data_IF_723345830743
#
_entry.id   IF_723345830743
#
_cell.length_a   1.000
_cell.length_b   1.000
_cell.length_c   1.000
_cell.angle_alpha   90.00
_cell.angle_beta   90.00
_cell.angle_gamma   90.00
#
_symmetry.space_group_name_H-M   'P 1'
#
loop_
_entity.id
_entity.type
_entity.pdbx_description
1 polymer ?
#
# COMPACT_ATOMS: atom_id res chain seq x y z
N UNK A 1 26.01 -12.63 -6.42
CA UNK A 1 25.91 -11.49 -7.43
C UNK A 1 25.25 -10.30 -6.71
N UNK A 2 25.30 -9.12 -7.06
CA UNK A 2 24.92 -8.14 -6.53
C UNK A 2 23.25 -7.98 -6.87
N UNK A 3 22.21 -8.16 -5.61
CA UNK A 3 21.25 -8.16 -5.64
C UNK A 3 20.83 -6.67 -5.85
N UNK A 4 21.24 -5.69 -6.19
CA UNK A 4 20.76 -4.02 -6.00
C UNK A 4 20.43 -3.69 -7.47
N UNK A 5 20.17 -4.71 -8.37
CA UNK A 5 19.94 -4.35 -10.13
C UNK A 5 18.85 -5.22 -9.91
N UNK A 6 17.94 -6.02 -9.45
CA UNK A 6 16.83 -6.93 -9.09
C UNK A 6 15.11 -5.88 -9.84
N UNK A 7 15.17 -4.99 -9.20
CA UNK A 7 14.82 -4.04 -9.44
C UNK A 7 14.51 -3.70 -11.29
N UNK A 8 15.76 -3.69 -11.63
CA UNK A 8 15.69 -3.31 -13.19
C UNK A 8 15.44 -4.32 -13.78
N UNK A 9 14.63 -5.45 -13.49
CA UNK A 9 13.98 -6.25 -14.37
C UNK A 9 12.28 -6.38 -14.03
N UNK A 10 11.71 -5.35 -13.13
CA UNK A 10 10.29 -5.19 -13.36
C UNK A 10 9.81 -3.80 -14.05
N UNK A 11 9.60 -4.34 -15.87
CA UNK A 11 8.64 -3.40 -16.30
C UNK A 11 8.17 -2.49 -15.75
N UNK A 12 8.11 -1.03 -16.04
CA UNK A 12 7.10 -0.36 -15.88
C UNK A 12 6.81 0.40 -13.94
N UNK A 13 7.77 -0.62 -13.46
CA UNK A 13 8.25 -0.04 -11.65
C UNK A 13 8.97 0.68 -11.89
N UNK A 14 9.01 1.97 -11.32
CA UNK A 14 10.26 3.06 -11.04
C UNK A 14 11.07 2.86 -9.42
N UNK A 15 12.31 2.74 -9.54
CA UNK A 15 12.73 2.65 -8.09
C UNK A 15 13.31 3.91 -7.79
N UNK A 16 13.21 4.58 -6.54
CA UNK A 16 13.35 5.63 -6.38
C UNK A 16 14.33 4.99 -5.31
N UNK A 17 15.83 5.47 -4.80
CA UNK A 17 16.56 5.53 -3.85
C UNK A 17 16.08 7.04 -2.56
N UNK A 18 16.28 6.41 -1.82
CA UNK A 18 15.51 7.90 -0.89
C UNK A 18 16.93 8.54 -0.04
N UNK A 19 17.28 9.77 -0.30
CA UNK A 19 18.26 10.38 0.26
C UNK A 19 18.25 10.54 1.87
N UNK A 20 17.77 9.63 2.54
CA UNK A 20 18.26 9.31 3.92
C UNK A 20 16.78 10.13 4.68
N UNK A 21 16.31 10.44 5.46
CA UNK A 21 15.23 10.89 6.78
C UNK A 21 15.02 9.83 7.67
N UNK A 22 13.28 9.78 7.58
CA UNK A 22 12.30 8.58 8.76
C UNK A 22 11.57 7.85 6.99
N UNK A 23 11.64 6.44 7.78
CA UNK A 23 11.02 5.67 7.17
C UNK A 23 12.08 4.61 6.29
N UNK A 24 11.39 4.43 5.10
CA UNK A 24 12.64 3.02 4.22
C UNK A 24 13.47 4.21 3.25
N UNK A 25 14.51 3.21 2.83
CA UNK A 25 15.57 3.98 2.07
C UNK A 25 14.80 3.75 0.74
N UNK A 26 14.25 3.17 0.22
CA UNK A 26 13.47 2.45 -1.14
C UNK A 26 11.92 2.88 -1.38
N UNK A 27 11.31 3.68 -2.57
CA UNK A 27 10.69 3.48 -2.89
C UNK A 27 10.47 3.08 -4.37
N UNK A 28 9.40 2.72 -4.73
CA UNK A 28 8.66 2.49 -5.87
C UNK A 28 7.09 2.67 -6.50
N UNK A 29 7.50 3.18 -7.58
CA UNK A 29 6.39 3.59 -8.61
C UNK A 29 5.92 3.29 -9.99
N UNK A 30 4.79 3.04 -10.09
CA UNK A 30 4.23 2.29 -11.08
C UNK A 30 2.73 2.74 -11.34
N UNK A 31 2.10 2.26 -12.32
CA UNK A 31 0.64 2.75 -12.87
C UNK A 31 -0.23 1.48 -12.62
N UNK A 32 -0.35 0.84 -12.57
CA UNK A 32 -1.50 -0.36 -12.07
C UNK A 32 -1.24 -0.77 -10.31
N UNK A 33 -1.94 -0.50 -10.06
CA UNK A 33 -1.56 -1.35 -7.92
C UNK A 33 -1.45 -2.51 -8.21
N UNK A 34 -1.40 -3.38 -8.70
CA UNK A 34 -1.13 -4.77 -8.31
C UNK A 34 0.31 -5.11 -8.97
N UNK A 35 1.25 -3.83 -9.42
CA UNK A 35 2.44 -3.85 -9.46
C UNK A 35 3.14 -3.86 -8.15
N UNK A 36 2.46 -3.46 -7.36
CA UNK A 36 2.79 -3.63 -5.68
C UNK A 36 2.98 -4.97 -5.05
N UNK A 37 2.83 -5.92 -5.15
CA UNK A 37 3.30 -7.54 -5.42
C UNK A 37 4.47 -7.90 -5.55
N UNK A 38 4.86 -7.55 -6.66
CA UNK A 38 6.78 -8.04 -7.07
C UNK A 38 7.37 -6.48 -6.55
N UNK A 39 6.82 -5.39 -6.64
CA UNK A 39 7.71 -4.20 -5.94
C UNK A 39 8.07 -4.64 -3.92
N UNK A 40 7.13 -5.35 -3.25
CA UNK A 40 7.32 -5.97 -1.95
C UNK A 40 7.82 -6.86 -1.95
N UNK A 41 7.89 -8.10 -2.88
CA UNK A 41 8.81 -9.38 -3.40
C UNK A 41 9.90 -8.82 -3.37
N UNK A 42 10.17 -7.86 -4.23
CA UNK A 42 12.14 -7.12 -4.43
C UNK A 42 12.09 -6.36 -3.20
N UNK A 43 11.70 -5.63 -2.64
CA UNK A 43 12.00 -5.33 -1.02
C UNK A 43 12.12 -6.17 0.32
N UNK A 44 11.57 -7.28 -0.09
CA UNK A 44 11.60 -8.14 1.33
C UNK A 44 12.83 -9.20 0.67
N UNK A 45 13.06 -8.83 -0.56
CA UNK A 45 14.07 -10.05 -0.67
C UNK A 45 13.73 -11.52 -1.08
N UNK A 46 14.54 -12.66 -1.41
CA UNK A 46 14.02 -13.78 -1.43
C UNK A 46 13.40 -14.57 0.13
N UNK A 47 14.53 -14.46 1.12
CA UNK A 47 14.22 -15.54 2.31
C UNK A 47 13.89 -13.99 3.41
N UNK A 48 13.23 -12.96 3.40
CA UNK A 48 12.83 -11.63 4.11
C UNK A 48 11.62 -12.52 4.63
N UNK A 49 11.12 -12.33 5.92
CA UNK A 49 9.82 -12.70 6.70
C UNK A 49 8.96 -11.68 5.77
N UNK A 50 7.69 -12.20 6.21
CA UNK A 50 6.40 -11.54 5.37
C UNK A 50 6.05 -10.20 6.70
N UNK A 51 5.60 -9.15 6.07
CA UNK A 51 5.80 -7.68 6.44
C UNK A 51 4.02 -7.61 7.11
N UNK A 52 3.97 -6.22 7.82
CA UNK A 52 2.44 -5.95 7.46
C UNK A 52 2.35 -4.99 6.35
N UNK A 53 1.59 -4.76 5.89
CA UNK A 53 0.79 -4.11 4.88
C UNK A 53 0.47 -3.09 5.82
N UNK A 54 1.16 -1.56 5.44
CA UNK A 54 0.25 -0.67 5.62
C UNK A 54 -0.15 0.04 4.95
N UNK A 55 -1.34 0.50 4.19
CA UNK A 55 -2.17 0.68 2.90
C UNK A 55 -3.05 1.97 2.89
N UNK A 56 -2.90 3.17 2.17
CA UNK A 56 -3.89 4.18 2.07
C UNK A 56 -4.14 3.63 0.77
N UNK A 57 -5.41 3.77 0.81
CA UNK A 57 -6.29 3.81 -0.69
C UNK A 57 -7.72 4.51 -0.32
N UNK A 58 -7.96 4.79 -1.95
CA UNK A 58 -9.61 4.51 -1.84
C UNK A 58 -10.66 3.87 -1.77
N UNK A 59 -9.99 2.95 -2.20
CA UNK A 59 -10.80 1.51 -2.10
C UNK A 59 -9.94 0.50 -1.31
N UNK A 60 -11.09 -0.57 -0.37
CA UNK A 60 -10.92 -1.57 -0.23
C UNK A 60 -10.29 -3.22 -0.87
N UNK A 61 -9.20 -3.32 -1.17
CA UNK A 61 -8.20 -3.57 -2.13
C UNK A 61 -8.46 -5.01 -1.57
N UNK A 62 -9.21 -5.94 -0.72
CA UNK A 62 -9.91 -7.42 -0.20
C UNK A 62 -10.44 -8.17 -0.89
N UNK A 63 -10.50 -8.18 -2.04
CA UNK A 63 -10.84 -9.07 -3.23
C UNK A 63 -10.04 -10.05 -3.43
N UNK A 64 -10.81 -11.34 -2.96
CA UNK A 64 -10.16 -12.65 -2.98
C UNK A 64 -9.57 -13.02 -4.18
N UNK A 65 -8.46 -13.61 -4.66
CA UNK A 65 -8.19 -13.50 -6.05
C UNK A 65 -8.85 -14.67 -6.89
N UNK A 66 -9.54 -14.80 -8.37
CA UNK A 66 -10.24 -15.92 -8.49
C UNK A 66 -9.90 -17.38 -8.07
N UNK A 67 -8.14 -17.14 -8.50
CA UNK A 67 -7.75 -18.82 -8.13
C UNK A 67 -6.61 -18.39 -7.27
N UNK A 68 -7.07 -18.64 -5.62
CA UNK A 68 -6.21 -17.76 -4.51
C UNK A 68 -4.70 -19.05 -4.52
N UNK A 69 -5.20 -20.34 -5.05
CA UNK A 69 -4.18 -21.67 -4.61
C UNK A 69 -3.31 -21.79 -5.97
N UNK A 70 -3.66 -21.00 -7.05
CA UNK A 70 -2.63 -20.45 -7.75
C UNK A 70 -1.30 -19.25 -7.68
N UNK A 71 -2.16 -18.42 -6.62
CA UNK A 71 -0.81 -17.57 -6.44
C UNK A 71 0.26 -17.89 -5.83
N UNK A 72 1.79 -17.84 -6.53
CA UNK A 72 3.12 -18.23 -6.54
C UNK A 72 3.43 -18.06 -5.13
N UNK A 73 4.10 -18.71 -4.90
CA UNK A 73 4.95 -18.76 -3.12
C UNK A 73 5.63 -17.91 -3.32
N UNK A 74 6.29 -16.96 -2.27
CA UNK A 74 7.37 -16.25 -2.46
C UNK A 74 8.78 -17.02 -3.05
N UNK A 75 8.72 -18.06 -2.33
CA UNK A 75 10.12 -19.33 -3.00
C UNK A 75 10.26 -19.66 -4.26
N UNK A 76 8.53 -19.03 -5.12
CA UNK A 76 8.93 -18.90 -6.75
C UNK A 76 9.69 -18.16 -7.47
N UNK A 77 10.20 -17.01 -6.71
CA UNK A 77 10.98 -16.18 -6.96
C UNK A 77 10.23 -14.83 -7.28
N UNK A 78 11.02 -13.42 -7.78
CA UNK A 78 10.37 -12.21 -8.02
C UNK A 78 9.77 -12.70 -9.36
N UNK A 79 10.04 -13.57 -10.49
CA UNK A 79 9.65 -13.40 -12.06
C UNK A 79 8.54 -13.99 -11.95
N UNK A 80 8.06 -15.28 -11.11
CA UNK A 80 6.38 -15.84 -10.60
C UNK A 80 5.71 -14.63 -10.39
N UNK A 81 5.93 -13.78 -9.75
CA UNK A 81 5.23 -13.02 -8.70
C UNK A 81 4.60 -11.62 -9.83
N UNK A 82 5.71 -11.79 -10.41
CA UNK A 82 5.91 -10.23 -11.78
C UNK A 82 4.79 -10.56 -12.76
N UNK A 83 5.00 -11.55 -13.29
CA UNK A 83 4.45 -12.43 -14.15
C UNK A 83 2.58 -12.85 -14.17
N UNK A 84 2.51 -13.20 -12.79
CA UNK A 84 0.37 -13.47 -12.01
C UNK A 84 0.70 -11.90 -12.25
N UNK A 85 1.55 -10.90 -11.06
CA UNK A 85 0.53 -9.68 -10.79
C UNK A 85 0.41 -9.25 -12.29
N UNK A 86 0.76 -9.53 -13.26
CA UNK A 86 0.65 -9.06 -14.82
C UNK A 86 -0.50 -9.75 -15.22
N UNK A 87 -0.54 -10.78 -15.26
CA UNK A 87 -1.35 -11.94 -16.20
C UNK A 87 -2.82 -12.47 -15.70
N UNK A 88 -2.89 -12.58 -14.39
CA UNK A 88 -3.80 -13.73 -13.39
C UNK A 88 -4.46 -12.75 -12.45
N UNK A 89 -3.67 -11.55 -11.96
CA UNK A 89 -4.30 -10.69 -10.85
C UNK A 89 -5.93 -9.60 -11.45
N UNK A 90 -6.78 -8.92 -10.62
CA UNK A 90 -7.37 -8.54 -11.13
C UNK A 90 -7.26 -7.24 -11.99
N UNK A 91 -7.66 -6.72 -12.86
CA UNK A 91 -7.29 -5.56 -13.86
C UNK A 91 -8.19 -3.98 -13.54
N UNK A 92 -9.15 -4.60 -12.29
CA UNK A 92 -9.44 -3.42 -11.59
C UNK A 92 -8.13 -3.84 -10.45
N UNK A 93 -7.45 -4.29 -10.20
CA UNK A 93 -6.39 -3.94 -8.68
C UNK A 93 -6.74 -4.44 -7.38
N UNK A 94 -8.08 -4.87 -7.35
CA UNK A 94 -8.93 -4.94 -5.65
C UNK A 94 -8.32 -6.34 -5.28
N UNK A 95 -7.77 -7.44 -5.90
CA UNK A 95 -7.19 -8.46 -5.23
C UNK A 95 -5.80 -8.92 -4.90
N UNK A 96 -4.83 -7.89 -5.06
CA UNK A 96 -3.22 -7.94 -4.66
C UNK A 96 -2.57 -8.10 -3.36
N UNK A 97 -3.25 -7.11 -2.34
CA UNK A 97 -3.25 -7.13 -1.55
C UNK A 97 -3.67 -8.83 -0.36
N UNK A 98 -4.63 -9.62 -0.92
CA UNK A 98 -4.78 -11.08 -0.52
C UNK A 98 -4.23 -11.62 -1.72
N UNK A 99 -3.63 -11.46 -2.42
CA UNK A 99 -2.36 -12.47 -3.45
C UNK A 99 -1.08 -12.20 -2.49
N UNK A 100 -0.94 -10.83 -1.86
CA UNK A 100 0.44 -11.22 -0.95
C UNK A 100 -0.07 -11.35 0.03
N UNK A 101 -0.75 -11.68 0.50
CA UNK A 101 -0.98 -12.81 1.78
C UNK A 101 -1.00 -14.51 1.39
N UNK A 102 -1.48 -14.58 0.17
CA UNK A 102 -1.06 -16.52 -0.48
C UNK A 102 0.06 -16.37 -1.09
N UNK A 103 0.98 -15.42 -1.38
CA UNK A 103 2.16 -15.58 -1.73
C UNK A 103 3.40 -15.79 -0.51
N UNK A 104 2.87 -15.11 0.90
CA UNK A 104 3.78 -15.09 1.59
C UNK A 104 4.59 -13.68 1.50
N UNK A 105 4.30 -12.70 1.70
CA UNK A 105 4.56 -11.43 1.40
C UNK A 105 4.37 -10.82 2.36
N UNK A 106 2.71 -10.74 2.76
CA UNK A 106 1.93 -9.94 3.50
C UNK A 106 1.62 -11.21 5.16
N UNK A 107 2.06 -10.69 5.97
CA UNK A 107 1.77 -11.41 7.14
C UNK A 107 0.09 -10.64 7.83
N UNK A 108 0.06 -9.53 7.80
CA UNK A 108 -1.34 -8.50 8.69
C UNK A 108 -1.56 -7.75 7.63
N UNK A 109 -2.68 -6.84 7.89
CA UNK A 109 -2.94 -5.62 6.82
C UNK A 109 -3.19 -4.94 7.55
N UNK A 110 -3.16 -3.57 7.58
CA UNK A 110 -3.74 -2.22 8.41
C UNK A 110 -3.87 -1.56 6.75
N UNK A 111 -5.63 -1.56 6.93
CA UNK A 111 -6.35 -1.13 5.36
C UNK A 111 -6.45 0.51 5.94
N UNK A 112 -6.09 1.32 5.19
CA UNK A 112 -6.80 2.79 5.25
C UNK A 112 -7.24 3.18 4.25
N UNK A 113 -8.80 2.72 4.00
CA UNK A 113 -9.54 2.96 2.89
C UNK A 113 -10.78 3.31 3.69
N UNK A 114 -11.91 3.85 2.88
CA UNK A 114 -13.31 4.41 2.55
C UNK A 114 -14.26 3.77 1.72
N UNK A 115 -13.76 3.09 0.78
CA UNK A 115 -14.38 2.80 -0.28
C UNK A 115 -14.79 1.07 -0.15
N UNK A 116 -15.85 0.83 -0.55
CA UNK A 116 -15.90 -0.79 -0.53
C UNK A 116 -16.35 -1.82 -2.03
N UNK A 117 -15.57 -1.91 -2.86
CA UNK A 117 -15.64 -2.56 -3.49
C UNK A 117 -16.50 -3.80 -3.97
N UNK A 118 -17.43 -4.26 -5.30
CA UNK A 118 -18.33 -5.12 -4.96
C UNK A 118 -17.27 -6.70 -4.58
N UNK A 119 -17.49 -7.47 -3.53
CA UNK A 119 -16.39 -9.04 -3.48
C UNK A 119 -15.28 -8.77 -2.73
N UNK A 120 -15.35 -7.61 -1.99
CA UNK A 120 -14.08 -7.52 -1.20
C UNK A 120 -14.65 -8.38 0.04
N UNK A 121 -13.50 -8.96 0.74
CA UNK A 121 -13.65 -9.78 1.67
C UNK A 121 -13.83 -9.24 3.38
N UNK A 122 -15.12 -9.68 3.92
CA UNK A 122 -15.80 -9.13 5.30
C UNK A 122 -15.60 -9.64 6.49
N UNK A 123 -14.59 -10.56 6.63
CA UNK A 123 -14.16 -10.89 7.79
C UNK A 123 -12.77 -10.20 8.20
N UNK A 124 -12.12 -9.90 9.84
CA UNK A 124 -11.75 -9.89 10.38
C UNK A 124 -10.38 -10.31 9.92
N UNK A 125 -10.32 -11.69 9.85
CA UNK A 125 -9.62 -12.81 9.88
C UNK A 125 -9.25 -13.27 8.24
N UNK A 126 -8.83 -13.30 7.47
CA UNK A 126 -8.33 -14.06 6.05
C UNK A 126 -7.42 -15.26 6.66
N UNK A 127 -7.93 -16.26 6.04
CA UNK A 127 -7.18 -17.85 6.39
C UNK A 127 -6.53 -18.33 4.54
N UNK A 128 -5.80 -18.03 4.32
CA UNK A 128 -5.17 -18.10 3.14
C UNK A 128 -4.79 -19.32 2.90
N UNK A 129 -4.47 -19.79 1.38
CA UNK A 129 -4.95 -21.50 1.47
C UNK A 129 -4.42 -22.53 1.47
N UNK A 130 -2.99 -22.06 2.19
CA UNK A 130 -2.33 -22.54 3.01
C UNK A 130 -2.35 -22.66 4.47
N UNK A 131 -3.55 -22.35 5.00
CA UNK A 131 -3.60 -22.63 6.38
C UNK A 131 -2.97 -21.22 7.19
N UNK A 132 -2.43 -20.40 6.88
CA UNK A 132 -2.25 -19.55 7.66
C UNK A 132 -2.82 -18.20 7.58
N UNK A 133 -2.94 -17.90 8.77
CA UNK A 133 -3.84 -16.73 9.48
C UNK A 133 -3.67 -15.40 9.03
N UNK A 134 -4.32 -14.65 8.78
CA UNK A 134 -3.95 -12.98 8.08
C UNK A 134 -5.21 -11.73 8.97
N UNK A 135 -4.74 -11.19 9.70
CA UNK A 135 -5.73 -10.18 10.01
C UNK A 135 -6.10 -8.99 9.51
N UNK A 136 -6.96 -8.47 9.12
CA UNK A 136 -7.52 -7.19 8.80
C UNK A 136 -7.92 -6.48 9.45
N UNK A 137 -7.17 -4.99 9.54
CA UNK A 137 -7.52 -3.82 10.35
C UNK A 137 -8.01 -3.07 9.53
N UNK A 138 -9.19 -2.68 9.32
CA UNK A 138 -9.54 -1.94 8.37
C UNK A 138 -10.39 -0.26 9.15
N UNK A 139 -9.72 0.70 8.76
CA UNK A 139 -10.00 1.82 9.02
C UNK A 139 -9.93 3.17 8.18
N UNK A 140 -11.10 3.85 8.17
CA UNK A 140 -11.35 4.79 7.28
C UNK A 140 -10.42 6.00 6.57
N UNK A 141 -9.84 6.12 7.88
CA UNK A 141 -8.71 7.55 7.87
C UNK A 141 -7.38 7.25 8.29
N UNK A 142 -6.38 8.34 8.28
CA UNK A 142 -4.83 8.15 9.05
C UNK A 142 -5.41 8.80 10.62
N UNK A 143 -6.48 10.38 10.78
CA UNK A 143 -6.96 10.27 12.02
C UNK A 143 -7.27 9.47 12.47
N UNK A 144 -8.35 8.18 12.23
CA UNK A 144 -8.80 7.23 12.89
C UNK A 144 -7.91 6.18 13.76
N UNK A 145 -6.73 5.64 12.03
CA UNK A 145 -5.57 4.86 12.54
C UNK A 145 -4.72 5.60 13.84
N UNK A 146 -4.53 6.84 13.94
CA UNK A 146 -3.97 7.59 14.85
C UNK A 146 -4.23 7.45 16.31
N UNK A 147 -5.90 7.95 16.24
CA UNK A 147 -6.41 7.73 17.62
C UNK A 147 -6.35 6.28 18.04
N UNK A 148 -6.68 5.51 17.50
CA UNK A 148 -6.81 3.79 17.56
C UNK A 148 -6.00 3.12 17.79
N UNK A 149 -4.46 4.05 17.55
CA UNK A 149 -2.89 3.71 17.64
C UNK A 149 -2.75 4.60 19.52
N UNK A 150 -3.12 5.29 19.34
CA UNK A 150 -2.86 6.32 20.88
C UNK A 150 -3.88 6.27 21.73
N UNK A 151 -5.09 5.90 21.54
CA UNK A 151 -6.24 5.35 22.90
C UNK A 151 -6.73 4.20 22.42
N UNK A 152 -6.47 2.94 22.15
CA UNK A 152 -7.56 1.86 21.48
C UNK A 152 -8.50 2.24 21.79
N UNK A 153 -9.74 1.97 21.97
CA UNK A 153 -11.03 1.36 22.53
C UNK A 153 -11.03 -0.29 22.44
N UNK A 154 -12.06 -0.27 23.02
CA UNK A 154 -11.92 -1.79 22.85
C UNK A 154 -12.46 -2.37 21.86
N UNK A 155 -11.48 -3.37 20.87
CA UNK A 155 -12.00 -4.03 19.86
C UNK A 155 -10.80 -3.16 19.00
N UNK A 156 -10.20 -2.21 19.00
CA UNK A 156 -9.54 -1.36 17.83
C UNK A 156 -7.92 -2.73 17.84
N UNK A 157 -7.84 -3.20 16.74
CA UNK A 157 -6.51 -4.15 16.80
C UNK A 157 -5.26 -3.12 15.85
N UNK A 158 -5.24 -1.66 15.70
CA UNK A 158 -4.54 -1.06 15.09
C UNK A 158 -2.96 -0.76 15.89
N UNK A 159 -2.60 -0.69 16.97
CA UNK A 159 -1.58 -0.66 17.79
C UNK A 159 -1.19 -2.13 17.88
N UNK A 160 -1.91 -2.96 18.29
CA UNK A 160 -1.52 -4.40 18.74
C UNK A 160 -0.56 -4.91 17.52
N UNK A 161 -1.27 -4.88 15.74
CA UNK A 161 -0.91 -5.41 15.07
C UNK A 161 0.25 -4.47 14.27
N UNK A 162 0.32 -3.51 14.58
CA UNK A 162 1.84 -2.14 14.84
C UNK A 162 2.91 -2.81 15.68
N UNK A 163 2.53 -3.11 16.91
CA UNK A 163 3.50 -3.36 17.61
C UNK A 163 3.86 -4.89 17.38
N UNK A 164 3.08 -5.26 16.87
CA UNK A 164 3.63 -7.38 16.70
C UNK A 164 4.36 -7.43 15.30
N UNK A 165 4.36 -6.33 14.22
CA UNK A 165 5.35 -6.21 13.60
C UNK A 165 6.36 -6.02 13.58
N UNK A 166 7.84 -6.93 13.21
CA UNK A 166 9.24 -6.73 12.45
C UNK A 166 9.03 -5.87 11.61
N UNK A 167 8.50 -5.61 10.74
CA UNK A 167 8.77 -5.06 9.74
C UNK A 167 7.11 -4.70 8.44
N UNK A 168 7.10 -3.33 8.04
CA UNK A 168 6.32 -2.67 7.29
C UNK A 168 6.21 -2.42 6.16
N UNK A 169 5.57 -3.00 5.00
CA UNK A 169 5.30 -2.18 4.22
C UNK A 169 4.47 -0.87 3.69
N UNK A 170 5.04 0.49 3.35
CA UNK A 170 4.53 1.47 3.58
C UNK A 170 3.74 1.47 2.07
N UNK A 171 2.16 1.35 1.85
CA UNK A 171 1.58 1.40 0.94
C UNK A 171 0.68 2.62 -0.05
N UNK A 172 0.66 3.14 -0.89
CA UNK A 172 0.12 4.49 -1.46
C UNK A 172 -0.37 4.40 -2.39
N UNK A 173 -1.97 4.19 -2.56
CA UNK A 173 -2.98 4.61 -3.50
C UNK A 173 -2.91 6.50 -3.90
N UNK A 174 -2.90 7.09 -5.04
CA UNK A 174 -2.72 8.05 -5.52
C UNK A 174 -4.13 8.67 -5.48
N UNK A 175 -5.16 7.16 -6.10
CA UNK A 175 -6.44 7.26 -5.47
C UNK A 175 -7.59 7.65 -4.50
N UNK A 176 -6.47 7.79 -3.69
CA UNK A 176 -7.07 7.89 -2.01
C UNK A 176 -6.93 9.52 -1.63
N UNK A 177 -6.15 10.45 -2.59
CA UNK A 177 -6.22 11.40 -3.15
C UNK A 177 -7.42 12.12 -3.77
N UNK A 178 -8.56 11.13 -4.21
CA UNK A 178 -9.02 11.73 -5.07
C UNK A 178 -10.74 11.95 -4.60
N UNK A 179 -11.67 12.64 -5.37
CA UNK A 179 -13.20 12.64 -4.81
C UNK A 179 -14.07 12.62 -6.14
N UNK A 180 -15.04 11.85 -6.12
CA UNK A 180 -15.93 12.00 -7.42
C UNK A 180 -16.86 13.26 -7.07
N UNK A 181 -16.88 14.35 -8.68
CA UNK A 181 -17.79 15.21 -8.21
C UNK A 181 -18.99 15.09 -7.99
N UNK A 182 -19.78 15.69 -7.55
CA UNK A 182 -21.20 16.02 -7.07
C UNK A 182 -22.02 16.32 -8.29
N UNK A 183 -21.65 17.17 -9.05
CA UNK A 183 -22.59 17.52 -10.33
C UNK A 183 -22.33 16.12 -11.60
N UNK A 184 -21.16 15.06 -11.53
CA UNK A 184 -21.10 14.70 -12.30
C UNK A 184 -20.43 13.32 -11.68
N UNK A 185 -20.63 12.38 -11.19
CA UNK A 185 -20.39 10.86 -10.59
C UNK A 185 -19.33 10.37 -11.43
N UNK A 186 -19.01 10.45 -12.51
CA UNK A 186 -18.03 9.80 -13.15
C UNK A 186 -16.72 10.84 -13.82
N UNK A 187 -16.66 11.89 -13.19
CA UNK A 187 -15.49 13.16 -12.99
C UNK A 187 -14.92 12.71 -11.74
N UNK A 188 -13.56 12.45 -11.67
CA UNK A 188 -12.62 12.55 -10.97
C UNK A 188 -11.54 13.56 -10.28
N UNK A 189 -12.31 13.93 -9.12
CA UNK A 189 -11.12 15.19 -8.83
C UNK A 189 -10.38 15.15 -7.56
N UNK A 190 -8.84 15.35 -7.92
CA UNK A 190 -7.66 15.23 -7.40
C UNK A 190 -8.09 16.39 -6.18
N UNK A 191 -7.68 15.96 -4.79
CA UNK A 191 -7.40 16.63 -3.84
C UNK A 191 -6.68 18.25 -3.69
N UNK A 192 -7.01 19.28 -3.09
CA UNK A 192 -5.67 20.09 -3.14
C UNK A 192 -4.89 19.36 -1.88
N UNK A 193 -3.58 19.97 -2.27
CA UNK A 193 -2.52 19.71 -1.37
C UNK A 193 -2.19 20.33 0.25
N UNK A 194 -3.08 21.06 0.56
CA UNK A 194 -4.37 21.67 1.64
C UNK A 194 -4.13 20.45 2.46
N UNK A 195 -5.89 19.56 1.55
CA UNK A 195 -6.27 18.70 1.87
C UNK A 195 -5.41 17.25 1.78
N UNK A 196 -4.94 17.33 1.09
CA UNK A 196 -3.54 15.99 1.12
C UNK A 196 -2.94 15.70 2.58
N UNK A 197 -2.06 17.29 2.59
CA UNK A 197 -1.48 17.26 4.12
C UNK A 197 -2.37 16.77 5.31
N UNK A 198 -3.17 17.32 5.54
CA UNK A 198 -4.59 17.38 6.73
C UNK A 198 -4.90 15.91 6.42
N UNK A 199 -4.92 15.10 5.54
CA UNK A 199 -5.53 13.45 5.58
C UNK A 199 -3.99 12.71 5.85
N UNK A 200 -2.79 13.32 5.00
CA UNK A 200 -1.95 12.66 5.89
C UNK A 200 -1.13 12.52 7.12
N UNK A 201 -1.18 13.77 7.38
CA UNK A 201 -0.85 14.44 8.84
C UNK A 201 -1.82 15.42 9.27
N UNK A 202 -2.71 14.56 10.14
CA UNK A 202 -4.18 14.79 11.09
C UNK A 202 -2.58 15.24 12.44
N UNK A 203 -3.58 15.96 13.37
CA UNK A 203 -3.26 16.61 14.82
C UNK A 203 -2.70 15.53 15.56
N UNK A 204 -1.87 15.14 15.64
CA UNK A 204 -1.58 14.05 16.76
C UNK A 204 -1.36 12.77 16.19
N UNK A 205 -1.00 12.78 15.22
CA UNK A 205 -0.57 11.17 14.10
C UNK A 205 1.13 11.21 14.12
N UNK A 206 1.71 12.43 14.67
CA UNK A 206 3.23 12.05 14.48
C UNK A 206 3.99 10.38 15.20
N UNK A 207 3.03 9.71 16.34
CA UNK A 207 3.33 8.67 17.54
C UNK A 207 2.87 8.06 16.21
N UNK A 208 1.66 7.72 15.79
CA UNK A 208 1.59 6.26 14.66
C UNK A 208 2.24 6.24 13.74
N UNK A 209 2.63 7.60 12.80
CA UNK A 209 3.35 7.27 11.64
C UNK A 209 5.12 7.30 12.48
N UNK A 210 5.28 7.73 13.56
CA UNK A 210 6.65 7.14 13.99
C UNK A 210 6.65 5.47 14.05
N UNK A 211 5.69 4.80 14.68
CA UNK A 211 5.83 3.52 14.64
C UNK A 211 5.66 2.68 13.06
N UNK A 212 4.85 3.22 12.79
CA UNK A 212 4.86 3.25 10.87
C UNK A 212 6.34 2.75 10.79
N UNK A 213 6.64 3.79 10.68
CA UNK A 213 8.43 4.29 9.90
C UNK A 213 9.57 3.82 10.22
N UNK A 214 9.32 3.80 11.80
CA UNK A 214 10.89 2.96 12.26
C UNK A 214 11.00 1.92 11.62
N UNK A 215 9.87 0.54 11.49
CA UNK A 215 9.76 -0.02 10.89
C UNK A 215 9.58 -0.70 9.14
N UNK A 216 9.43 0.52 8.50
CA UNK A 216 9.44 0.74 7.25
C UNK A 216 10.40 0.31 6.33
N UNK A 217 10.28 -1.19 5.42
CA UNK A 217 11.53 -1.61 4.55
C UNK A 217 11.72 -0.61 3.23
N UNK A 218 9.67 -0.83 2.74
CA UNK A 218 9.84 -0.05 1.75
C UNK A 218 8.52 1.03 1.29
N UNK A 219 8.79 1.85 0.75
CA UNK A 219 7.34 2.48 -0.04
C UNK A 219 7.15 2.22 -1.19
N UNK A 220 5.98 1.95 -1.45
CA UNK A 220 5.08 1.94 -2.94
C UNK A 220 3.88 2.70 -2.80
N UNK A 221 3.92 3.14 -4.15
CA UNK A 221 3.55 4.50 -4.67
C UNK A 221 2.29 3.61 -6.11
N UNK A 222 1.00 3.45 -5.93
CA UNK A 222 0.07 3.44 -7.32
C UNK A 222 -0.17 4.83 -7.77
N UNK A 223 -0.24 5.11 -8.55
CA UNK A 223 -0.50 6.48 -9.54
C UNK A 223 -1.62 6.11 -10.47
N UNK A 224 -2.31 5.14 -10.63
CA UNK A 224 -3.63 4.86 -11.44
C UNK A 224 -3.96 5.85 -12.09
N UNK A 225 -3.85 5.97 -13.00
CA UNK A 225 -4.09 7.18 -14.33
C UNK A 225 -5.71 6.91 -14.73
N UNK A 226 -6.25 5.93 -14.65
CA UNK A 226 -7.37 5.91 -14.71
C UNK A 226 -8.55 6.28 -13.56
N UNK A 227 -8.14 6.01 -12.24
CA UNK A 227 -8.29 6.20 -11.19
C UNK A 227 -8.54 7.70 -10.63
N UNK A 228 -7.43 8.29 -11.64
CA UNK A 228 -6.66 9.47 -11.13
C UNK A 228 -7.19 10.72 -12.10
N UNK A 229 -8.70 10.75 -12.66
CA UNK A 229 -8.65 11.49 -13.87
C UNK A 229 -7.71 11.88 -14.90
N UNK A 230 -7.16 10.74 -15.20
CA UNK A 230 -6.14 10.85 -16.22
C UNK A 230 -4.34 10.78 -16.15
N UNK A 231 -3.46 10.65 -17.27
CA UNK A 231 -1.84 10.77 -17.32
C UNK A 231 -1.52 12.01 -16.66
N UNK A 232 -2.23 13.27 -17.41
CA UNK A 232 -1.75 14.39 -16.56
C UNK A 232 -2.23 14.63 -15.45
N UNK A 233 -3.58 14.60 -14.95
CA UNK A 233 -4.14 14.69 -13.70
C UNK A 233 -3.57 13.74 -12.54
N UNK A 234 -3.11 12.64 -12.99
CA UNK A 234 -2.10 11.62 -12.03
C UNK A 234 -0.62 12.35 -11.74
N UNK A 235 -0.26 12.73 -12.55
CA UNK A 235 1.43 13.19 -12.37
C UNK A 235 1.28 14.37 -12.07
N UNK A 236 0.08 15.20 -11.97
CA UNK A 236 0.00 16.25 -10.91
C UNK A 236 -0.42 16.41 -9.67
N UNK A 237 -1.19 15.41 -9.18
CA UNK A 237 -1.60 15.11 -8.16
C UNK A 237 -0.08 14.25 -7.47
N UNK A 238 0.43 13.08 -7.88
CA UNK A 238 1.83 12.60 -7.88
C UNK A 238 2.54 13.21 -7.23
N UNK A 239 3.05 15.10 -7.71
CA UNK A 239 3.62 15.78 -7.36
C UNK A 239 3.33 16.63 -6.21
N UNK A 240 1.74 16.77 -5.99
CA UNK A 240 1.43 17.38 -5.10
C UNK A 240 1.53 15.98 -3.69
N UNK A 241 1.48 15.13 -3.56
CA UNK A 241 1.58 14.08 -2.63
C UNK A 241 2.98 13.70 -2.39
N UNK A 242 3.92 14.17 -3.33
CA UNK A 242 5.22 13.89 -3.44
C UNK A 242 5.92 15.06 -2.20
N UNK A 243 5.16 16.17 -2.73
CA UNK A 243 5.45 17.32 -1.60
C UNK A 243 5.00 16.99 -0.31
N UNK A 244 4.29 16.64 0.25
CA UNK A 244 3.96 16.29 1.53
C UNK A 244 4.56 15.44 2.14
N UNK A 245 4.14 13.97 1.53
CA UNK A 245 4.94 12.80 1.51
C UNK A 245 6.20 12.79 2.16
N UNK A 246 7.32 12.99 0.95
CA UNK A 246 8.69 13.09 1.25
C UNK A 246 8.91 14.37 2.13
N UNK A 247 8.46 15.52 1.61
CA UNK A 247 9.52 16.58 2.44
C UNK A 247 8.79 16.97 4.02
N UNK A 248 7.20 16.39 4.16
CA UNK A 248 6.90 16.67 5.51
C UNK A 248 7.19 15.10 6.21
N UNK A 249 6.35 14.39 5.51
CA UNK A 249 6.13 12.79 6.29
C UNK A 249 7.20 12.62 6.04
N UNK A 250 8.47 12.01 5.31
CA UNK A 250 9.64 11.07 5.53
C UNK A 250 10.83 12.11 5.93
N UNK A 251 10.32 13.33 5.39
CA UNK A 251 11.72 14.09 5.93
C UNK A 251 13.05 14.17 5.00
N UNK A 252 12.87 14.06 3.36
CA UNK A 252 13.48 13.98 3.00
C UNK A 252 13.35 14.95 1.78
N UNK A 253 14.31 14.85 0.60
CA UNK A 253 13.76 15.56 -0.46
C UNK A 253 12.90 14.60 -2.02
N UNK A 254 12.10 15.15 -2.16
CA UNK A 254 11.27 14.45 -3.84
C UNK A 254 11.94 14.37 -4.32
N UNK A 255 12.11 12.74 -4.92
CA UNK A 255 12.99 12.29 -6.26
C UNK A 255 12.86 13.28 -7.47
#
# INVERSE_FOLDING_TARGET
MDESHKHLRLAGVIRLSLGGGRGPSDAYVFDPHRLALPSWACALGDDGPPALLVTLDRHLDLVVPQAPAAVPDRSAGLRALDEHARWALDVRNYDHVLAAMEAGLVGDALVIARGRPRGTFSGDVYVDTRGRPHRLVVVPTVDRAAEAFHSPAPGDAVREVLQAAGRVLLDVDLDCFTSLSDADPTTVLPWPRGVIRDYLLPPDSESFWDAVLEKCVALTLAREPHHCGGLLASGELFRDVAEVLFRELLRTQPP
#
